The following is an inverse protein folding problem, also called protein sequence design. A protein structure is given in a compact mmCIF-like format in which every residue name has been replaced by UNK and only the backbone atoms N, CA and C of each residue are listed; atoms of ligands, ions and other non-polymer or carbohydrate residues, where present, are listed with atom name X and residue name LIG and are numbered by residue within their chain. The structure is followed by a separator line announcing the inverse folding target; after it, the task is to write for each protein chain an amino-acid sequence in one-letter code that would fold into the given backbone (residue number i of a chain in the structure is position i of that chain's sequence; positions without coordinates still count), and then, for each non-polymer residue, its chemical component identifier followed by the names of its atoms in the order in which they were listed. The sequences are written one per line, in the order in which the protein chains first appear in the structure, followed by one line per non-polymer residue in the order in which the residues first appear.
data_IF_696161831559
#
_entry.id   IF_696161831559
#
_cell.length_a   1.000
_cell.length_b   1.000
_cell.length_c   1.000
_cell.angle_alpha   90.00
_cell.angle_beta   90.00
_cell.angle_gamma   90.00
#
_symmetry.space_group_name_H-M   'P 1'
#
loop_
_entity.id
_entity.type
_entity.pdbx_description
1 polymer ?
#
# COMPACT_ATOMS: atom_id res chain seq x y z
N UNK A 1 3.13 0.44 -7.53
CA UNK A 1 2.61 -0.23 -8.59
C UNK A 1 1.41 -1.33 -7.81
N UNK A 2 0.26 -1.13 -8.43
CA UNK A 2 -0.95 -1.90 -7.84
C UNK A 2 -1.65 -2.15 -8.78
N UNK A 3 -2.47 -2.88 -8.32
CA UNK A 3 -3.42 -3.59 -9.80
C UNK A 3 -5.01 -2.26 -9.45
N UNK A 4 -5.08 -2.51 -11.17
CA UNK A 4 -6.21 -1.50 -11.28
C UNK A 4 -7.82 -1.51 -11.06
N UNK A 5 -7.60 -3.11 -11.10
CA UNK A 5 -8.92 -3.78 -11.07
C UNK A 5 -8.92 -5.27 -10.28
N UNK A 6 -9.69 -5.68 -9.39
CA UNK A 6 -9.71 -6.88 -8.77
C UNK A 6 -8.90 -8.14 -10.13
N UNK A 7 -8.00 -9.29 -9.63
CA UNK A 7 -7.45 -10.02 -9.90
C UNK A 7 -8.71 -11.37 -11.08
N UNK A 8 -9.89 -11.13 -10.92
CA UNK A 8 -11.14 -11.76 -11.56
C UNK A 8 -11.59 -10.96 -12.38
N UNK A 9 -11.32 -9.57 -12.61
CA UNK A 9 -11.09 -8.77 -14.06
C UNK A 9 -9.75 -8.28 -14.82
N UNK A 10 -9.17 -9.38 -14.03
CA UNK A 10 -7.88 -9.13 -14.86
C UNK A 10 -7.96 -9.33 -16.81
N UNK A 11 -7.41 -7.66 -17.29
CA UNK A 11 -7.18 -8.21 -18.75
C UNK A 11 -5.81 -9.19 -19.28
N UNK A 12 -6.50 -10.71 -19.76
CA UNK A 12 -5.63 -11.90 -19.80
C UNK A 12 -4.98 -12.06 -21.45
N UNK A 13 -3.54 -11.84 -21.59
CA UNK A 13 -3.04 -12.02 -22.71
C UNK A 13 -2.18 -12.50 -22.73
N UNK A 14 -2.42 -14.02 -23.75
CA UNK A 14 -1.61 -15.11 -23.20
C UNK A 14 0.08 -15.02 -24.41
N UNK A 15 -0.27 -13.61 -24.69
CA UNK A 15 1.26 -13.66 -26.50
C UNK A 15 2.26 -12.46 -25.63
N UNK A 16 1.60 -11.63 -24.77
CA UNK A 16 2.55 -10.37 -24.39
C UNK A 16 2.32 -10.28 -22.62
N UNK A 17 3.30 -10.44 -21.44
CA UNK A 17 3.24 -10.84 -20.79
C UNK A 17 3.34 -8.77 -19.97
N UNK A 18 3.89 -8.07 -21.42
CA UNK A 18 3.90 -6.53 -20.51
C UNK A 18 2.76 -5.98 -21.43
N UNK A 19 2.14 -6.00 -22.18
CA UNK A 19 0.99 -6.08 -22.74
C UNK A 19 -0.24 -6.06 -21.18
N UNK A 20 0.33 -7.37 -20.53
CA UNK A 20 -0.98 -7.47 -19.99
C UNK A 20 -0.61 -6.82 -18.48
N UNK A 21 0.23 -6.76 -18.18
CA UNK A 21 0.66 -5.87 -16.90
C UNK A 21 0.41 -4.11 -17.23
N UNK A 22 0.69 -3.92 -18.44
CA UNK A 22 0.04 -2.34 -18.76
C UNK A 22 -1.24 -2.08 -18.41
N UNK A 23 -2.04 -3.14 -18.86
CA UNK A 23 -3.27 -3.30 -18.86
C UNK A 23 -3.96 -3.09 -17.40
N UNK A 24 -3.07 -3.83 -16.54
CA UNK A 24 -4.18 -4.79 -15.47
C UNK A 24 -3.35 -3.72 -14.29
N UNK A 25 -1.77 -3.21 -14.19
CA UNK A 25 -1.94 -2.61 -12.96
C UNK A 25 -1.26 -0.40 -13.69
N UNK A 26 -1.27 0.13 -12.22
CA UNK A 26 -1.10 1.22 -12.31
C UNK A 26 0.26 2.00 -11.42
N UNK A 27 0.87 2.64 -11.32
CA UNK A 27 1.59 3.72 -11.03
C UNK A 27 1.18 4.62 -10.09
N UNK A 28 0.68 4.59 -9.06
CA UNK A 28 0.19 5.35 -7.75
C UNK A 28 1.78 5.87 -7.08
N UNK A 29 1.50 7.55 -7.70
CA UNK A 29 2.13 8.18 -6.50
C UNK A 29 1.82 8.44 -5.09
N UNK A 30 3.28 7.93 -4.64
CA UNK A 30 2.69 8.25 -2.91
C UNK A 30 3.76 9.75 -2.54
N UNK A 31 2.66 10.46 -2.29
CA UNK A 31 3.58 11.83 -1.72
C UNK A 31 3.71 11.69 -0.07
N UNK A 32 4.84 12.31 0.30
CA UNK A 32 4.53 12.41 1.40
C UNK A 32 5.14 13.51 2.65
N UNK A 33 5.25 14.20 3.81
CA UNK A 33 6.02 15.18 4.45
C UNK A 33 6.76 14.48 5.07
N UNK A 34 7.84 15.07 5.29
CA UNK A 34 8.99 14.93 6.41
C UNK A 34 9.16 16.08 7.46
N UNK A 35 8.85 15.25 8.60
CA UNK A 35 9.08 16.41 9.94
C UNK A 35 10.40 15.58 10.88
N UNK A 36 11.00 16.83 10.87
CA UNK A 36 12.51 16.36 12.00
C UNK A 36 11.02 16.03 13.38
N UNK A 37 11.90 14.93 13.91
CA UNK A 37 11.49 14.41 14.95
C UNK A 37 12.79 14.76 16.14
N UNK A 38 13.76 14.10 16.42
CA UNK A 38 14.56 14.29 17.10
C UNK A 38 15.85 13.84 16.52
N UNK A 39 17.21 15.26 16.38
CA UNK A 39 18.59 15.34 16.22
C UNK A 39 19.08 14.48 14.51
N UNK A 40 18.96 13.84 14.63
CA UNK A 40 19.14 12.53 13.51
C UNK A 40 18.23 11.95 12.83
N UNK A 41 16.44 12.03 13.70
CA UNK A 41 15.70 10.83 12.99
C UNK A 41 14.33 11.73 12.12
N UNK A 42 14.29 11.61 11.08
CA UNK A 42 12.89 12.16 10.58
C UNK A 42 11.51 11.42 10.56
N UNK A 43 10.51 12.03 10.55
CA UNK A 43 9.59 11.15 9.88
C UNK A 43 8.92 11.46 9.04
N UNK A 44 8.70 10.34 7.98
CA UNK A 44 7.76 10.09 7.29
C UNK A 44 6.38 10.24 7.16
N UNK A 45 5.55 11.02 7.22
CA UNK A 45 3.86 10.87 7.10
C UNK A 45 3.46 10.76 5.13
N UNK A 46 2.45 10.35 5.34
CA UNK A 46 1.76 10.29 3.84
C UNK A 46 0.89 11.46 3.96
N UNK A 47 0.65 12.19 2.36
CA UNK A 47 -0.45 12.99 2.02
C UNK A 47 -1.62 13.18 2.47
N UNK A 48 -2.06 13.67 2.94
CA UNK A 48 -4.05 12.83 2.87
C UNK A 48 -4.59 12.70 1.67
N UNK A 49 -3.71 13.38 0.23
CA UNK A 49 -4.21 12.64 -0.84
C UNK A 49 -3.80 10.71 -1.44
N UNK A 50 -2.71 11.01 -0.92
CA UNK A 50 -1.99 9.43 -0.78
C UNK A 50 -2.86 8.57 0.05
N UNK A 51 -3.01 9.37 1.28
CA UNK A 51 -3.96 8.31 2.37
C UNK A 51 -5.15 7.73 1.18
N UNK A 52 -5.86 8.88 0.72
CA UNK A 52 -7.54 8.67 0.79
C UNK A 52 -6.96 8.03 -0.82
N UNK A 53 -6.18 8.40 -1.89
CA UNK A 53 -5.64 6.79 -3.03
C UNK A 53 -5.85 5.44 -1.99
N UNK A 54 -5.39 5.45 -1.36
CA UNK A 54 -5.00 4.12 -0.89
C UNK A 54 -6.06 3.26 0.01
N UNK A 55 -6.72 4.12 0.41
CA UNK A 55 -8.08 4.15 1.08
C UNK A 55 -9.08 3.73 0.09
N UNK A 56 -9.19 4.12 -1.01
CA UNK A 56 -10.16 3.90 -2.22
C UNK A 56 -9.82 2.64 -3.20
N UNK A 57 -8.15 2.49 -2.97
CA UNK A 57 -8.05 1.03 -4.07
C UNK A 57 -7.61 0.39 -3.01
N UNK A 58 -7.80 0.02 -1.59
CA UNK A 58 -7.93 -1.23 -0.74
C UNK A 58 -9.57 -1.16 -0.53
N UNK A 59 -10.60 -0.60 -0.69
CA UNK A 59 -12.06 -0.94 -1.04
C UNK A 59 -12.30 -1.30 -2.04
N UNK A 60 -11.80 -0.72 -3.30
CA UNK A 60 -12.57 -0.96 -4.81
C UNK A 60 -11.75 -2.63 -4.89
N UNK A 61 -10.32 -2.79 -4.79
CA UNK A 61 -9.61 -3.88 -5.21
C UNK A 61 -9.39 -4.90 -4.51
N UNK A 62 -8.69 -4.72 -3.36
CA UNK A 62 -8.38 -5.37 -2.07
C UNK A 62 -8.98 -5.90 -1.34
N UNK A 63 -10.46 -5.30 -0.79
CA UNK A 63 -11.41 -6.07 -0.31
C UNK A 63 -12.27 -6.76 -1.22
N UNK A 64 -12.90 -6.79 -2.92
CA UNK A 64 -12.89 -7.53 -3.59
C UNK A 64 -12.48 -8.97 -3.79
N UNK A 65 -11.17 -8.76 -3.68
CA UNK A 65 -10.06 -10.34 -4.00
C UNK A 65 -9.87 -10.77 -2.81
N UNK A 66 -10.08 -10.13 -2.05
CA UNK A 66 -10.32 -11.12 -0.42
C UNK A 66 -11.44 -11.66 -0.15
N UNK A 67 -12.74 -10.88 -0.28
CA UNK A 67 -13.72 -11.53 -0.83
C UNK A 67 -13.88 -13.36 -1.62
N UNK A 68 -13.42 -12.91 -2.98
CA UNK A 68 -13.29 -13.81 -3.79
C UNK A 68 -12.14 -15.02 -3.83
N UNK A 69 -11.30 -14.49 -2.90
CA UNK A 69 -10.25 -15.79 -2.36
C UNK A 69 -10.37 -16.93 -1.14
N UNK A 70 -11.59 -16.10 -0.71
CA UNK A 70 -11.69 -16.92 1.07
C UNK A 70 -12.98 -17.30 1.10
N UNK A 71 -13.83 -17.03 0.27
CA UNK A 71 -15.57 -17.55 -0.10
C UNK A 71 -16.38 -17.57 1.22
N UNK A 72 -15.75 -16.82 2.20
CA UNK A 72 -16.48 -16.34 3.63
C UNK A 72 -18.09 -15.84 3.77
N UNK A 73 -18.26 -16.72 4.55
CA UNK A 73 -20.26 -16.34 4.54
C UNK A 73 -20.49 -15.16 4.98
N UNK A 74 -19.98 -14.65 6.09
CA UNK A 74 -20.12 -13.20 6.11
C UNK A 74 -18.85 -12.13 5.31
N UNK A 75 -18.54 -12.49 4.71
CA UNK A 75 -17.48 -12.13 3.86
C UNK A 75 -17.32 -9.98 3.93
N UNK A 76 -18.45 -9.74 3.51
CA UNK A 76 -18.97 -8.25 3.80
C UNK A 76 -18.43 -7.28 4.68
N UNK A 77 -18.96 -8.16 5.87
CA UNK A 77 -18.89 -7.86 7.22
C UNK A 77 -17.58 -7.50 7.94
N UNK A 78 -16.64 -9.05 6.92
CA UNK A 78 -15.19 -9.08 7.57
C UNK A 78 -14.32 -7.96 6.66
N UNK A 79 -15.00 -7.79 5.32
CA UNK A 79 -14.03 -6.77 4.46
C UNK A 79 -14.34 -5.28 5.25
N UNK A 80 -15.70 -5.31 5.97
CA UNK A 80 -15.64 -3.56 6.27
C UNK A 80 -15.25 -3.69 7.38
N UNK A 81 -14.52 -4.63 8.81
CA UNK A 81 -13.63 -4.48 9.66
C UNK A 81 -12.33 -4.02 9.14
N UNK A 82 -12.27 -5.12 7.95
CA UNK A 82 -10.55 -4.63 7.54
C UNK A 82 -10.26 -3.93 6.80
N UNK A 83 -11.47 -2.77 6.02
CA UNK A 83 -11.24 -1.76 5.72
C UNK A 83 -11.08 -0.60 6.75
N UNK A 84 -11.58 -0.96 7.92
CA UNK A 84 -11.91 0.04 8.79
C UNK A 84 -10.36 0.06 9.56
N UNK A 85 -10.22 -1.38 9.86
CA UNK A 85 -8.48 -1.25 10.60
C UNK A 85 -7.75 -1.04 9.56
N UNK A 86 -7.61 -0.86 8.05
CA UNK A 86 -6.80 -0.41 7.44
C UNK A 86 -6.40 1.09 7.48
N UNK A 87 -7.84 1.92 7.57
CA UNK A 87 -7.89 3.40 7.38
C UNK A 87 -7.51 3.90 8.58
N UNK A 88 -7.29 3.02 9.94
CA UNK A 88 -7.01 3.87 10.90
C UNK A 88 -5.41 3.41 11.09
N UNK A 89 -4.74 2.67 10.66
CA UNK A 89 -3.45 2.14 10.68
C UNK A 89 -2.55 3.29 8.92
N UNK A 90 -2.95 3.61 8.15
CA UNK A 90 -2.84 4.20 7.32
C UNK A 90 -3.00 5.55 7.58
N UNK A 91 -3.83 5.47 8.44
CA UNK A 91 -4.35 7.28 8.58
C UNK A 91 -3.08 7.67 9.82
N UNK A 92 -2.65 6.78 10.55
CA UNK A 92 -1.35 6.49 11.76
C UNK A 92 0.05 6.11 11.23
N UNK A 93 -0.16 5.93 10.34
CA UNK A 93 1.34 5.80 8.89
C UNK A 93 2.15 6.83 9.65
N UNK A 94 3.26 6.57 10.31
CA UNK A 94 4.64 7.25 10.36
C UNK A 94 6.33 6.28 10.21
N UNK A 95 6.31 6.84 9.07
CA UNK A 95 8.08 6.04 8.98
C UNK A 95 8.77 6.71 9.44
N UNK A 96 9.61 6.04 10.24
CA UNK A 96 10.87 6.71 10.70
C UNK A 96 12.26 6.22 10.25
N UNK A 97 12.86 7.64 9.97
CA UNK A 97 14.39 7.32 9.34
C UNK A 97 15.76 8.07 9.38
N UNK A 98 16.56 7.97 9.23
CA UNK A 98 17.41 8.66 9.68
C UNK A 98 17.31 10.00 8.91
N UNK A 99 18.00 10.89 9.11
CA UNK A 99 18.36 12.33 7.77
C UNK A 99 19.03 12.29 6.59
N UNK A 100 19.65 11.02 6.97
CA UNK A 100 20.54 10.87 5.81
C UNK A 100 19.91 9.94 4.54
N UNK A 101 18.98 9.86 5.44
CA UNK A 101 17.72 9.49 3.95
C UNK A 101 17.40 10.24 3.13
N UNK A 102 17.44 11.72 3.85
CA UNK A 102 16.84 12.53 2.69
C UNK A 102 17.69 13.45 2.22
N UNK A 103 19.41 12.79 2.24
CA UNK A 103 20.36 13.53 1.28
C UNK A 103 20.16 13.66 0.19
N UNK A 104 19.37 12.96 -1.07
CA UNK A 104 19.09 13.03 -2.01
C UNK A 104 17.70 13.55 -2.35
N UNK A 105 16.97 14.04 -1.50
CA UNK A 105 16.25 15.31 -2.19
C UNK A 105 16.35 16.70 -2.38
N UNK A 106 15.55 17.28 -3.17
CA UNK A 106 16.12 18.50 -3.37
C UNK A 106 15.11 19.50 -2.27
N UNK A 107 15.90 21.30 -2.36
CA UNK A 107 14.95 21.90 -1.65
C UNK A 107 13.41 22.08 -1.14
N UNK A 108 12.98 21.70 -2.66
CA UNK A 108 11.19 21.69 -2.69
C UNK A 108 10.61 19.98 -2.57
N UNK A 109 11.24 19.35 -1.68
CA UNK A 109 11.20 17.65 -1.62
C UNK A 109 11.12 16.94 -2.81
N UNK A 110 11.80 17.25 -4.02
CA UNK A 110 11.42 16.19 -4.90
C UNK A 110 12.61 15.39 -4.65
N UNK A 111 12.76 13.77 -5.42
CA UNK A 111 13.42 13.41 -5.17
C UNK A 111 12.82 11.54 -4.21
N UNK A 112 13.71 10.84 -4.05
CA UNK A 112 13.21 9.61 -3.36
C UNK A 112 14.57 9.55 -2.32
N UNK A 113 13.46 8.77 -1.03
CA UNK A 113 14.67 8.18 -0.10
C UNK A 113 15.94 7.58 -0.68
N UNK A 114 16.47 7.90 -0.35
CA UNK A 114 18.61 6.77 -0.34
C UNK A 114 18.17 5.74 0.40
N UNK A 115 18.57 4.85 0.27
CA UNK A 115 19.40 3.77 0.55
C UNK A 115 18.04 3.00 0.70
N UNK A 116 17.41 2.68 -0.29
CA UNK A 116 15.94 1.92 -0.20
C UNK A 116 15.23 2.16 0.98
N UNK A 117 15.53 3.25 1.11
CA UNK A 117 13.98 3.71 2.20
C UNK A 117 12.56 3.92 1.56
N UNK A 118 12.75 4.22 0.14
CA UNK A 118 11.75 4.30 -0.45
C UNK A 118 10.51 3.32 -0.35
N UNK A 119 11.53 1.70 -0.64
CA UNK A 119 11.36 0.68 -0.72
C UNK A 119 10.58 -0.07 0.43
N UNK A 120 11.62 0.56 1.32
CA UNK A 120 10.81 -0.17 2.94
C UNK A 120 9.66 0.44 2.93
N UNK A 121 9.49 2.12 3.04
CA UNK A 121 7.90 2.46 2.97
C UNK A 121 7.07 1.55 2.20
N UNK A 122 7.59 1.29 1.08
CA UNK A 122 6.63 0.75 -0.10
C UNK A 122 5.98 -0.46 0.29
N UNK A 123 6.79 -1.04 0.94
CA UNK A 123 6.63 -2.76 1.29
C UNK A 123 5.52 -2.73 2.95
N UNK A 124 6.00 -1.30 4.02
CA UNK A 124 5.61 -1.25 5.09
C UNK A 124 3.74 -1.28 4.51
N UNK A 125 3.83 -0.29 3.59
CA UNK A 125 1.84 0.34 2.91
C UNK A 125 1.54 -0.95 2.70
N UNK A 126 2.35 -2.32 1.75
CA UNK A 126 2.09 -2.75 1.16
C UNK A 126 1.24 -4.02 2.04
N UNK A 127 2.06 -4.06 3.19
CA UNK A 127 1.96 -4.82 4.57
C UNK A 127 0.48 -4.66 5.10
N UNK A 128 0.60 -3.37 5.29
CA UNK A 128 -0.63 -2.78 6.02
C UNK A 128 -1.84 -3.12 4.81
N UNK A 129 -1.82 -3.63 3.71
CA UNK A 129 -2.81 -3.75 2.81
C UNK A 129 -3.16 -5.61 3.01
N UNK A 130 -2.03 -5.96 3.48
CA UNK A 130 -1.85 -7.48 3.50
C UNK A 130 -2.91 -8.35 4.46
N UNK A 131 -3.29 -9.29 4.26
CA UNK A 131 -4.42 -9.67 5.49
C UNK A 131 -3.76 -10.66 6.39
N UNK A 132 -4.05 -10.21 7.77
CA UNK A 132 -3.48 -11.35 8.40
C UNK A 132 -3.80 -12.37 8.23
N UNK A 133 -2.67 -13.51 7.33
CA UNK A 133 -3.09 -14.59 7.38
C UNK A 133 -3.82 -15.61 7.84
N UNK A 134 -5.13 -16.32 7.30
CA UNK A 134 -5.92 -17.11 8.87
C UNK A 134 -4.93 -17.94 9.60
N UNK A 135 -4.84 -17.83 11.30
CA UNK A 135 -4.41 -18.68 11.99
C UNK A 135 -4.87 -20.23 11.97
N UNK A 136 -5.95 -19.87 10.92
CA UNK A 136 -7.02 -21.54 10.86
C UNK A 136 -6.30 -22.50 10.20
N UNK A 137 -5.45 -21.83 9.20
CA UNK A 137 -4.22 -22.92 8.23
C UNK A 137 -3.62 -23.74 9.06
N UNK A 138 -3.04 -23.60 10.75
CA UNK A 138 -1.89 -24.31 11.48
C UNK A 138 -2.43 -25.26 12.12
N UNK A 139 -3.74 -25.99 12.02
CA UNK A 139 -4.55 -27.30 12.33
C UNK A 139 -4.96 -27.79 11.40
N UNK A 140 -4.17 -28.83 10.25
CA UNK A 140 -4.57 -30.07 9.88
C UNK A 140 -3.31 -30.96 10.10
#
# INVERSE_FOLDING_TARGET
MLPKTPEADFKRDANNPFVEASMNYELVHIEGYVNIVFRNEVAYKLTKKAIDTLIEHHKEVYCVDAVNTYDWPDGEQWCKKLHEDFIQAIDKFVFRTDVSALEGLEEDGTGELLNGRSNEVKEEILSLMKLPRPRALDVM
#
